data_IF_931683429177
#
_entry.id   IF_931683429177
#
_cell.length_a   1.000
_cell.length_b   1.000
_cell.length_c   1.000
_cell.angle_alpha   90.00
_cell.angle_beta   90.00
_cell.angle_gamma   90.00
#
_symmetry.space_group_name_H-M   'P 1'
#
loop_
_entity.id
_entity.type
_entity.pdbx_description
1 polymer ?
#
# COMPACT_ATOMS: atom_id res chain seq x y z
N UNK A 1 -2.63 18.67 -19.29
CA UNK A 1 -2.95 17.86 -17.96
C UNK A 1 -3.77 18.58 -16.90
N UNK A 2 -4.73 18.26 -16.12
CA UNK A 2 -5.44 19.42 -15.30
C UNK A 2 -4.75 18.63 -13.98
N UNK A 3 -3.67 19.45 -13.40
CA UNK A 3 -3.75 19.51 -11.85
C UNK A 3 -4.19 18.76 -10.90
N UNK A 4 -4.88 17.59 -11.17
CA UNK A 4 -5.58 17.01 -10.11
C UNK A 4 -5.15 17.20 -8.65
N UNK A 5 -5.68 18.58 -7.87
CA UNK A 5 -4.89 18.38 -6.66
C UNK A 5 -5.38 17.56 -5.84
N UNK A 6 -4.85 16.94 -5.26
CA UNK A 6 -4.96 15.93 -4.52
C UNK A 6 -5.54 16.59 -3.22
N UNK A 7 -6.50 16.50 -3.16
CA UNK A 7 -7.78 16.40 -1.73
C UNK A 7 -7.60 15.52 -0.39
N UNK A 8 -7.36 16.54 0.26
CA UNK A 8 -7.65 16.29 1.73
C UNK A 8 -9.11 16.43 1.69
N UNK A 9 -9.47 15.62 2.39
CA UNK A 9 -11.06 15.26 3.29
C UNK A 9 -10.88 15.57 4.93
N UNK A 10 -11.81 16.83 4.85
CA UNK A 10 -12.14 17.10 6.86
C UNK A 10 -13.44 16.31 7.01
N UNK A 11 -13.01 15.73 8.06
CA UNK A 11 -14.15 14.74 8.77
C UNK A 11 -14.37 15.55 10.94
N UNK A 12 -15.39 15.80 10.99
CA UNK A 12 -15.50 15.33 12.36
C UNK A 12 -16.19 14.45 12.54
N UNK A 13 -14.98 13.95 13.89
CA UNK A 13 -15.01 12.36 14.86
C UNK A 13 -14.98 12.84 16.05
N UNK A 14 -15.72 12.39 16.74
CA UNK A 14 -15.59 12.11 18.02
C UNK A 14 -15.20 13.77 18.73
N UNK A 15 -15.50 14.55 18.25
CA UNK A 15 -15.48 16.21 18.48
C UNK A 15 -14.08 16.33 18.12
N UNK A 16 -13.50 15.23 17.25
CA UNK A 16 -12.22 16.14 16.93
C UNK A 16 -12.20 16.65 15.03
N UNK A 17 -11.69 17.64 14.60
CA UNK A 17 -11.70 17.67 13.25
C UNK A 17 -10.16 17.38 12.58
N UNK A 18 -10.75 16.12 11.68
CA UNK A 18 -9.55 14.95 11.43
C UNK A 18 -9.39 15.12 9.97
N UNK A 19 -8.01 15.44 9.61
CA UNK A 19 -7.55 15.49 8.35
C UNK A 19 -7.55 14.14 7.71
N UNK A 20 -7.99 13.56 6.45
CA UNK A 20 -7.24 12.49 5.76
C UNK A 20 -7.29 12.35 4.49
N UNK A 21 -5.91 11.97 4.30
CA UNK A 21 -5.92 12.14 2.79
C UNK A 21 -5.37 10.24 2.04
N UNK A 22 -5.70 10.42 0.81
CA UNK A 22 -5.73 8.75 -0.01
C UNK A 22 -4.40 8.71 -0.24
N UNK A 23 -3.80 7.34 0.22
CA UNK A 23 -2.51 6.97 -0.11
C UNK A 23 -2.47 5.71 -0.93
N UNK A 24 -4.03 5.29 -1.55
CA UNK A 24 -4.51 4.27 -2.34
C UNK A 24 -4.51 4.40 -3.60
N UNK A 25 -3.70 3.72 -4.35
CA UNK A 25 -4.02 3.65 -6.07
C UNK A 25 -5.25 2.97 -6.09
N UNK A 26 -5.24 3.40 -7.70
CA UNK A 26 -6.62 2.72 -8.27
C UNK A 26 -6.81 1.64 -8.35
N UNK A 27 -7.93 0.45 -8.07
CA UNK A 27 -7.43 -1.03 -8.75
C UNK A 27 -8.68 -1.08 -10.11
N UNK A 28 -7.67 -1.47 -11.05
CA UNK A 28 -8.00 -1.42 -12.48
C UNK A 28 -7.46 -2.13 -13.82
N UNK A 29 -8.01 -2.16 -14.95
CA UNK A 29 -7.47 -3.37 -15.88
C UNK A 29 -6.45 -2.16 -15.95
N UNK A 30 -5.92 -1.33 -16.17
CA UNK A 30 -4.95 -0.13 -17.26
C UNK A 30 -3.52 0.11 -15.27
N UNK A 31 -3.93 -0.05 -14.33
CA UNK A 31 -3.07 -0.29 -13.62
C UNK A 31 -2.22 -0.95 -13.88
N UNK A 32 -0.70 -1.07 -13.86
CA UNK A 32 0.58 -1.52 -13.92
C UNK A 32 0.46 -2.85 -12.24
N UNK A 33 0.79 -3.71 -13.24
CA UNK A 33 0.87 -4.98 -12.00
C UNK A 33 1.98 -5.33 -12.08
N UNK A 34 3.33 -5.87 -10.91
CA UNK A 34 4.53 -6.98 -11.00
C UNK A 34 4.51 -7.91 -11.85
N UNK A 35 5.76 -7.75 -12.82
CA UNK A 35 5.71 -8.73 -13.93
C UNK A 35 5.83 -10.24 -13.32
N UNK A 36 4.55 -10.89 -14.43
CA UNK A 36 4.22 -12.42 -14.08
C UNK A 36 3.33 -12.13 -12.92
N UNK A 37 2.27 -10.87 -12.16
CA UNK A 37 1.47 -11.22 -11.30
C UNK A 37 0.06 -11.82 -12.61
N UNK A 38 -1.40 -11.48 -12.40
CA UNK A 38 -2.04 -11.14 -13.05
C UNK A 38 -2.69 -9.88 -13.22
N UNK A 39 -3.12 -9.63 -14.30
CA UNK A 39 -3.79 -8.29 -14.58
C UNK A 39 -5.42 -8.21 -13.80
N UNK A 40 -5.93 -6.94 -13.43
CA UNK A 40 -7.17 -6.98 -13.03
C UNK A 40 -8.20 -6.43 -14.35
N UNK A 41 -9.21 -7.37 -14.26
CA UNK A 41 -10.41 -7.12 -15.32
C UNK A 41 -11.42 -7.39 -14.49
N UNK A 42 -12.50 -6.57 -15.15
CA UNK A 42 -13.44 -6.63 -14.82
C UNK A 42 -14.58 -7.01 -15.65
N UNK A 43 -15.73 -7.88 -15.50
CA UNK A 43 -16.79 -7.95 -16.63
C UNK A 43 -18.18 -7.48 -16.07
N UNK A 44 -19.64 -7.34 -16.73
CA UNK A 44 -20.74 -7.74 -16.39
C UNK A 44 -21.22 -9.05 -16.05
N UNK A 45 -21.17 -9.46 -15.07
CA UNK A 45 -21.92 -10.48 -14.19
C UNK A 45 -23.67 -10.30 -14.30
N UNK A 46 -24.15 -9.03 -14.40
CA UNK A 46 -25.83 -8.57 -14.95
C UNK A 46 -25.93 -7.46 -15.28
N UNK A 47 -26.20 -7.14 -15.69
CA UNK A 47 -26.37 -5.57 -16.22
C UNK A 47 -27.69 -4.75 -15.60
N UNK A 48 -28.05 -3.64 -15.60
CA UNK A 48 -29.03 -3.04 -14.89
C UNK A 48 -30.24 -3.90 -15.85
N UNK A 49 -30.40 -3.64 -16.82
CA UNK A 49 -31.41 -3.94 -17.55
C UNK A 49 -32.06 -5.81 -17.45
N UNK A 50 -31.24 -6.16 -17.66
CA UNK A 50 -30.56 -7.71 -17.46
C UNK A 50 -31.62 -8.37 -16.14
N UNK A 51 -31.41 -7.80 -14.77
CA UNK A 51 -32.12 -7.84 -13.64
C UNK A 51 -33.55 -7.32 -13.79
N UNK A 52 -33.49 -5.52 -14.04
CA UNK A 52 -34.72 -4.70 -14.34
C UNK A 52 -35.92 -6.29 -15.22
N UNK A 53 -35.49 -6.67 -16.30
CA UNK A 53 -36.61 -7.61 -16.99
C UNK A 53 -36.48 -9.19 -16.51
N UNK A 54 -35.97 -9.77 -15.66
CA UNK A 54 -35.55 -10.50 -14.70
C UNK A 54 -36.96 -10.57 -13.79
N UNK A 55 -36.65 -9.10 -12.65
CA UNK A 55 -37.84 -9.01 -11.74
C UNK A 55 -38.89 -8.80 -12.12
N UNK A 56 -39.66 -8.62 -13.59
CA UNK A 56 -41.04 -8.89 -14.06
C UNK A 56 -41.94 -7.13 -13.88
N UNK A 57 -42.86 -6.85 -14.52
CA UNK A 57 -43.78 -6.09 -14.84
C UNK A 57 -44.56 -5.69 -13.34
N UNK A 58 -44.37 -6.99 -12.18
CA UNK A 58 -44.75 -6.87 -10.53
C UNK A 58 -43.86 -6.09 -10.10
N UNK A 59 -42.58 -5.82 -10.17
CA UNK A 59 -41.77 -5.21 -9.50
C UNK A 59 -41.94 -3.22 -9.62
N UNK A 60 -42.15 -3.09 -8.25
CA UNK A 60 -41.73 -1.81 -8.16
C UNK A 60 -40.57 -1.11 -7.97
N UNK A 61 -39.29 -1.65 -8.54
CA UNK A 61 -37.90 -1.41 -8.14
C UNK A 61 -37.66 -0.81 -9.66
N UNK A 62 -37.56 0.50 -9.88
CA UNK A 62 -37.62 1.11 -11.31
C UNK A 62 -36.09 0.62 -12.38
N UNK A 63 -34.97 0.62 -11.51
CA UNK A 63 -33.80 0.69 -11.81
C UNK A 63 -32.76 -0.83 -12.15
N UNK A 64 -33.93 -1.77 -11.50
CA UNK A 64 -32.89 -3.06 -11.72
C UNK A 64 -31.35 -3.02 -10.84
N UNK A 65 -30.44 -3.70 -10.61
CA UNK A 65 -28.90 -3.70 -10.13
C UNK A 65 -28.11 -4.40 -11.07
N UNK A 66 -26.69 -3.81 -11.17
CA UNK A 66 -25.49 -4.13 -11.38
C UNK A 66 -24.44 -5.32 -10.87
N UNK A 67 -24.53 -5.90 -11.09
CA UNK A 67 -23.22 -6.77 -10.79
C UNK A 67 -21.96 -7.27 -11.77
N UNK A 68 -21.01 -6.37 -11.24
CA UNK A 68 -19.01 -6.92 -12.32
C UNK A 68 -18.70 -8.23 -11.37
N UNK A 69 -18.38 -9.07 -12.33
CA UNK A 69 -17.22 -9.51 -11.93
C UNK A 69 -15.84 -9.41 -11.71
N UNK A 70 -15.06 -9.67 -11.04
CA UNK A 70 -13.74 -9.41 -10.41
C UNK A 70 -12.51 -10.46 -10.65
N UNK A 71 -11.53 -9.59 -11.54
CA UNK A 71 -10.73 -11.11 -11.16
C UNK A 71 -9.18 -10.18 -10.91
N UNK A 72 -8.69 -10.19 -10.13
CA UNK A 72 -7.41 -9.75 -9.74
C UNK A 72 -6.18 -10.48 -8.72
N UNK A 73 -5.11 -9.73 -9.28
CA UNK A 73 -3.93 -10.80 -7.75
C UNK A 73 -4.57 -10.12 -6.37
N UNK A 74 -3.59 -10.50 -5.50
CA UNK A 74 -4.15 -10.35 -4.11
C UNK A 74 -2.68 -8.91 -3.83
N UNK A 75 -1.95 -9.40 -4.51
CA UNK A 75 -0.62 -8.04 -4.87
C UNK A 75 -0.98 -7.26 -6.22
N UNK A 76 -1.89 -6.73 -5.83
CA UNK A 76 -2.07 -5.58 -7.27
C UNK A 76 -2.35 -4.04 -6.37
N UNK A 77 -1.76 -2.80 -7.64
CA UNK A 77 -1.79 -1.41 -6.70
C UNK A 77 -1.34 -1.60 -5.67
N UNK A 78 -2.01 -0.37 -5.09
CA UNK A 78 -1.53 -0.36 -3.63
C UNK A 78 -1.93 -1.61 -2.48
N UNK A 79 -0.99 -2.27 -1.87
CA UNK A 79 -1.74 -3.56 -1.24
C UNK A 79 -0.25 -3.80 -0.06
N UNK A 80 -1.32 -4.71 0.95
CA UNK A 80 -0.46 -5.27 2.07
C UNK A 80 -0.28 -6.35 1.89
N UNK A 81 1.31 -7.00 2.23
CA UNK A 81 1.49 -8.32 1.91
C UNK A 81 1.58 -8.77 3.48
N UNK A 82 0.88 -10.06 3.65
CA UNK A 82 1.07 -10.78 4.90
C UNK A 82 2.28 -11.56 5.03
N UNK A 83 2.22 -11.90 6.53
CA UNK A 83 3.26 -12.84 6.46
C UNK A 83 4.13 -13.94 5.79
N UNK A 84 2.79 -14.90 5.42
CA UNK A 84 2.36 -15.62 4.64
C UNK A 84 2.82 -15.49 2.70
N UNK A 85 2.97 -14.21 2.59
CA UNK A 85 3.89 -14.01 1.63
C UNK A 85 5.14 -14.28 1.12
N UNK A 86 5.64 -14.04 2.60
CA UNK A 86 6.86 -14.53 2.61
C UNK A 86 7.65 -15.85 2.68
N UNK A 87 6.93 -16.20 3.74
CA UNK A 87 7.08 -17.56 4.07
C UNK A 87 6.14 -18.98 4.14
N UNK A 88 6.58 -20.09 3.16
CA UNK A 88 5.31 -20.64 2.83
C UNK A 88 5.12 -21.82 4.15
N UNK A 89 6.00 -21.40 5.22
CA UNK A 89 5.51 -22.43 6.56
C UNK A 89 4.74 -21.74 7.51
N UNK A 90 4.07 -20.16 6.93
CA UNK A 90 3.80 -19.39 8.27
C UNK A 90 2.15 -19.05 7.74
N UNK A 91 1.44 -19.95 6.68
CA UNK A 91 0.00 -19.68 6.40
C UNK A 91 -0.81 -19.48 7.76
N UNK A 92 -1.02 -19.99 8.65
CA UNK A 92 -1.11 -19.46 9.58
C UNK A 92 -0.51 -17.56 10.17
N UNK A 93 -0.42 -17.08 9.47
CA UNK A 93 -0.31 -15.75 9.40
C UNK A 93 -0.96 -14.74 7.50
N UNK A 94 -1.30 -14.93 7.05
CA UNK A 94 -1.66 -14.59 6.05
C UNK A 94 -3.13 -13.51 6.39
N UNK A 95 -3.50 -12.98 5.44
CA UNK A 95 -3.69 -11.12 5.41
C UNK A 95 -5.00 -11.16 6.57
N UNK A 96 -5.74 -12.57 6.47
CA UNK A 96 -6.91 -12.07 7.36
C UNK A 96 -7.03 -12.49 8.81
N UNK A 97 -5.71 -12.95 9.02
CA UNK A 97 -5.13 -12.66 10.31
C UNK A 97 -4.09 -11.71 10.77
N UNK A 98 -4.08 -10.72 9.97
CA UNK A 98 -3.61 -9.31 10.29
C UNK A 98 -4.84 -8.44 11.58
N UNK A 99 -3.89 -7.97 12.54
CA UNK A 99 -4.75 -7.65 13.76
C UNK A 99 -5.62 -6.10 13.50
N UNK A 100 -6.44 -5.98 14.36
CA UNK A 100 -7.05 -4.12 13.90
C UNK A 100 -5.89 -3.47 14.50
N UNK A 101 -5.30 -3.60 15.40
CA UNK A 101 -4.29 -2.79 15.73
C UNK A 101 -2.87 -2.28 14.85
N UNK A 102 -3.22 -3.34 14.35
CA UNK A 102 -1.68 -3.42 12.81
C UNK A 102 -2.24 -2.32 11.84
N UNK A 103 -3.70 -2.45 11.81
CA UNK A 103 -4.23 -1.54 10.63
C UNK A 103 -4.15 -0.08 10.92
N UNK A 104 -4.28 0.12 12.29
CA UNK A 104 -4.09 1.63 12.15
C UNK A 104 -3.00 2.06 12.96
N UNK A 105 -1.76 2.89 13.12
CA UNK A 105 -0.76 2.74 13.70
C UNK A 105 -0.06 4.44 13.08
N UNK A 106 0.40 4.81 14.51
CA UNK A 106 1.15 6.14 14.31
C UNK A 106 1.71 5.84 13.49
N UNK A 107 2.11 7.18 12.48
CA UNK A 107 3.55 6.55 11.92
C UNK A 107 4.38 8.19 11.27
N UNK A 108 5.64 7.60 10.69
CA UNK A 108 6.22 8.47 9.99
C UNK A 108 6.71 8.26 8.10
N UNK A 109 6.92 9.57 8.11
CA UNK A 109 7.20 9.04 6.60
C UNK A 109 8.90 9.69 6.04
N UNK A 110 9.92 9.29 5.33
CA UNK A 110 10.73 10.10 5.21
C UNK A 110 11.32 9.85 3.47
N UNK A 111 11.64 10.79 2.98
CA UNK A 111 12.37 11.29 1.94
C UNK A 111 13.44 10.42 1.28
N UNK A 112 13.51 9.47 0.43
CA UNK A 112 14.68 8.57 0.03
C UNK A 112 15.01 8.93 -1.25
N UNK A 113 14.38 9.75 -2.37
CA UNK A 113 14.23 9.84 -4.03
C UNK A 113 15.80 10.38 -3.81
N UNK A 114 16.40 10.69 -2.99
CA UNK A 114 18.05 11.33 -3.86
C UNK A 114 18.91 9.75 -4.21
N UNK A 115 18.27 8.41 -3.53
CA UNK A 115 18.71 7.11 -4.08
C UNK A 115 17.44 6.62 -5.43
N UNK A 116 18.65 6.70 -6.09
CA UNK A 116 17.96 6.63 -7.58
C UNK A 116 18.37 5.19 -8.42
N UNK A 117 17.59 4.51 -9.14
CA UNK A 117 17.34 3.44 -9.89
C UNK A 117 17.65 1.90 -9.72
N UNK A 118 18.52 0.70 -9.95
CA UNK A 118 18.39 -0.58 -9.32
C UNK A 118 19.18 -0.91 -8.48
N UNK A 119 19.40 -0.20 -7.17
CA UNK A 119 20.42 -0.10 -6.41
C UNK A 119 19.46 -0.09 -4.73
N UNK A 120 20.69 -0.67 -3.89
CA UNK A 120 20.20 -1.10 -2.29
C UNK A 120 20.33 0.57 -1.76
N UNK A 121 19.26 1.11 -0.69
CA UNK A 121 19.30 1.63 -0.28
C UNK A 121 19.58 1.60 1.53
N UNK A 122 20.94 2.02 1.30
CA UNK A 122 21.23 1.82 2.77
C UNK A 122 20.97 2.19 4.12
N UNK A 123 21.34 1.49 5.10
CA UNK A 123 21.28 1.88 6.43
C UNK A 123 21.46 3.51 6.60
N UNK A 124 22.90 3.61 6.02
CA UNK A 124 23.18 5.64 6.59
C UNK A 124 22.18 6.19 5.43
N UNK A 125 21.53 5.64 4.67
CA UNK A 125 20.88 6.63 3.61
C UNK A 125 19.72 6.80 4.39
N UNK A 126 18.96 5.48 5.20
CA UNK A 126 17.92 5.95 6.18
C UNK A 126 17.96 6.82 6.80
N UNK A 127 19.05 6.55 7.65
CA UNK A 127 19.57 7.39 9.16
C UNK A 127 19.35 8.97 8.58
N UNK A 128 20.04 9.23 7.70
CA UNK A 128 19.70 10.21 6.94
C UNK A 128 18.64 11.17 6.62
N UNK A 129 18.01 9.97 6.27
CA UNK A 129 16.62 10.99 5.58
C UNK A 129 15.87 10.91 7.17
N UNK A 130 15.87 10.09 7.91
CA UNK A 130 15.21 10.38 9.54
C UNK A 130 15.78 11.41 9.90
N UNK A 131 17.11 11.63 10.22
CA UNK A 131 17.76 13.13 10.46
C UNK A 131 17.35 13.98 9.71
N UNK A 132 17.01 14.29 8.74
CA UNK A 132 16.75 15.08 7.92
C UNK A 132 15.42 15.42 8.25
N UNK A 133 13.98 14.76 8.45
CA UNK A 133 12.79 14.89 8.75
C UNK A 133 12.54 15.06 9.88
N UNK A 134 13.76 15.21 10.85
CA UNK A 134 13.52 14.67 12.23
C UNK A 134 12.53 13.95 13.18
N UNK A 135 12.71 12.52 12.63
CA UNK A 135 11.76 11.82 12.93
C UNK A 135 12.45 10.81 13.72
N UNK A 136 12.18 10.65 14.89
CA UNK A 136 12.00 9.75 15.83
C UNK A 136 10.97 8.52 15.76
N UNK A 137 11.43 6.90 15.47
CA UNK A 137 11.17 6.00 15.22
C UNK A 137 10.78 5.58 16.79
N UNK A 138 9.51 4.89 17.23
CA UNK A 138 9.45 4.19 18.31
C UNK A 138 7.97 2.53 17.82
N UNK A 139 8.72 1.59 18.85
CA UNK A 139 7.79 0.58 18.73
C UNK A 139 6.06 1.20 18.53
N UNK A 140 5.61 0.21 17.25
CA UNK A 140 4.23 0.18 16.99
C UNK A 140 3.88 1.17 16.10
N UNK A 141 4.64 1.79 15.71
CA UNK A 141 4.72 2.96 14.52
C UNK A 141 5.08 2.00 13.16
N UNK A 142 4.17 2.59 11.79
CA UNK A 142 4.37 2.22 10.52
C UNK A 142 5.72 3.27 10.38
N UNK A 143 6.30 3.06 9.32
CA UNK A 143 7.08 4.22 8.18
C UNK A 143 6.67 4.12 6.98
N UNK A 144 6.99 4.95 6.44
CA UNK A 144 6.42 5.17 5.25
C UNK A 144 7.88 5.69 4.39
N UNK A 145 8.32 5.20 3.24
CA UNK A 145 9.65 6.23 2.70
C UNK A 145 9.02 6.21 1.17
N UNK A 146 9.45 7.20 1.09
CA UNK A 146 9.13 7.77 -0.74
C UNK A 146 10.06 7.68 -1.42
N UNK A 147 10.15 7.02 -2.92
CA UNK A 147 11.48 6.95 -3.61
C UNK A 147 11.61 8.09 -4.81
N UNK A 148 10.33 8.94 -5.07
CA UNK A 148 10.41 8.81 -6.25
C UNK A 148 10.03 8.53 -7.38
N UNK A 149 9.69 6.90 -7.27
CA UNK A 149 9.02 6.04 -8.51
C UNK A 149 7.33 5.93 -8.58
N UNK A 150 6.64 6.87 -7.59
CA UNK A 150 5.46 7.17 -8.00
C UNK A 150 4.89 7.72 -9.08
N UNK A 151 4.96 8.47 -9.47
CA UNK A 151 4.55 9.26 -11.02
C UNK A 151 4.98 8.05 -11.98
N UNK A 152 6.15 7.58 -12.15
CA UNK A 152 5.85 6.29 -13.05
C UNK A 152 4.79 5.66 -13.54
N UNK A 153 4.27 5.24 -12.50
CA UNK A 153 3.25 4.18 -12.49
C UNK A 153 2.72 4.75 -13.71
N UNK A 154 2.35 6.03 -13.95
CA UNK A 154 1.64 6.45 -15.20
C UNK A 154 2.10 6.85 -15.84
N UNK A 155 3.25 7.69 -15.73
CA UNK A 155 3.56 8.17 -17.20
C UNK A 155 5.02 7.04 -17.60
N UNK A 156 5.53 6.02 -17.05
CA UNK A 156 5.96 5.16 -17.50
C UNK A 156 5.99 4.13 -16.79
N UNK A 157 4.97 3.41 -16.92
CA UNK A 157 4.47 1.85 -16.36
C UNK A 157 5.79 0.67 -16.25
N UNK A 158 6.70 0.59 -17.51
CA UNK A 158 7.89 0.01 -17.81
C UNK A 158 9.06 0.48 -16.41
N UNK A 159 8.94 1.55 -16.70
CA UNK A 159 10.56 1.96 -15.13
C UNK A 159 10.01 2.09 -13.82
N UNK A 160 8.50 2.23 -14.09
CA UNK A 160 7.82 2.13 -12.71
C UNK A 160 7.86 0.50 -12.09
N UNK A 161 8.02 -0.37 -13.13
CA UNK A 161 8.42 -1.82 -12.47
C UNK A 161 9.27 -2.15 -12.32
N UNK A 162 10.53 -1.80 -13.13
CA UNK A 162 11.75 -2.18 -13.58
C UNK A 162 12.83 -1.40 -12.95
N UNK A 163 12.95 0.20 -12.53
CA UNK A 163 13.72 0.93 -12.29
C UNK A 163 13.59 1.95 -11.42
N UNK A 164 13.74 0.72 -10.03
CA UNK A 164 13.76 1.36 -8.34
C UNK A 164 14.61 1.01 -7.46
N UNK A 165 14.68 1.94 -6.43
CA UNK A 165 15.55 1.48 -5.22
C UNK A 165 14.76 0.47 -4.26
N UNK A 166 15.70 -0.41 -3.27
CA UNK A 166 14.70 -0.93 -2.38
C UNK A 166 16.20 -0.99 -1.01
N UNK A 167 15.07 -1.16 0.07
CA UNK A 167 16.29 -0.98 1.48
C UNK A 167 16.97 -2.48 1.30
N UNK A 168 18.39 -2.18 1.79
CA UNK A 168 19.26 -3.24 2.09
C UNK A 168 19.18 -3.86 3.17
N UNK A 169 19.84 -5.62 3.41
CA UNK A 169 19.08 -6.08 4.79
C UNK A 169 19.36 -5.20 5.79
N UNK A 170 20.32 -4.37 5.64
CA UNK A 170 21.14 -4.14 7.37
C UNK A 170 20.16 -2.84 7.80
N UNK A 171 19.64 -2.25 6.66
CA UNK A 171 18.74 -1.31 6.80
C UNK A 171 16.95 -1.49 7.11
N UNK A 172 16.56 -2.82 6.27
CA UNK A 172 15.42 -3.30 7.00
C UNK A 172 15.69 -4.35 8.52
N UNK A 173 16.42 -4.63 8.59
CA UNK A 173 16.62 -4.97 9.95
C UNK A 173 16.63 -4.26 11.13
N UNK A 174 18.03 -3.35 11.18
CA UNK A 174 17.24 -2.00 11.94
C UNK A 174 16.47 -1.43 12.23
N UNK A 175 15.32 -1.49 10.92
CA UNK A 175 14.47 -0.42 11.38
C UNK A 175 13.05 -1.71 11.69
N UNK A 176 13.16 -2.55 11.49
CA UNK A 176 12.22 -3.68 12.08
C UNK A 176 12.79 -4.05 14.00
N UNK A 177 14.17 -3.78 13.98
CA UNK A 177 14.52 -3.93 15.36
C UNK A 177 14.04 -2.87 16.21
N UNK A 178 13.45 -1.66 15.48
CA UNK A 178 13.29 -0.13 16.20
C UNK A 178 11.90 -0.46 16.97
N UNK A 179 11.22 -2.31 16.58
CA UNK A 179 9.30 -2.08 17.05
C UNK A 179 8.82 -1.64 15.68
N UNK A 180 9.15 -1.69 14.63
CA UNK A 180 7.80 -0.92 14.02
C UNK A 180 7.04 -2.18 12.99
N UNK A 181 6.01 -1.78 12.79
CA UNK A 181 4.72 -2.96 12.80
C UNK A 181 4.46 -3.04 11.42
N UNK A 182 4.50 -1.90 10.48
CA UNK A 182 4.45 -2.08 9.38
C UNK A 182 5.55 -0.96 8.33
N UNK A 183 6.48 -1.52 7.38
CA UNK A 183 7.30 -0.39 6.56
C UNK A 183 6.43 -0.38 5.01
N UNK A 184 6.01 0.95 4.68
CA UNK A 184 5.82 1.20 3.57
C UNK A 184 6.88 1.69 2.41
N UNK A 185 6.03 1.47 1.14
CA UNK A 185 6.81 2.27 -0.13
C UNK A 185 5.91 3.39 -1.58
N UNK A 186 6.34 3.61 -2.32
CA UNK A 186 5.55 4.27 -2.98
C UNK A 186 5.87 2.98 -4.68
N UNK A 187 7.03 2.45 -4.31
CA UNK A 187 7.55 1.61 -5.23
C UNK A 187 7.08 0.31 -5.03
N UNK A 188 6.89 -0.69 -6.20
CA UNK A 188 5.76 -1.79 -6.37
C UNK A 188 6.59 -3.18 -5.40
N UNK A 189 7.92 -2.59 -4.84
CA UNK A 189 8.31 -3.61 -4.01
C UNK A 189 9.30 -2.55 -2.52
N UNK A 190 9.80 -3.28 -2.00
CA UNK A 190 10.85 -2.87 -1.21
C UNK A 190 12.14 -3.51 -1.01
N UNK A 191 12.18 -4.12 -2.13
CA UNK A 191 13.76 -5.01 -2.36
C UNK A 191 13.78 -4.73 -3.47
N UNK A 192 14.93 -4.26 -4.47
CA UNK A 192 15.22 -3.70 -5.39
C UNK A 192 14.89 -4.85 -6.42
N UNK A 193 14.96 -4.28 -7.88
CA UNK A 193 14.64 -5.64 -9.06
C UNK A 193 16.08 -5.91 -9.49
N UNK A 194 17.15 -5.23 -8.78
CA UNK A 194 18.24 -5.73 -9.26
C UNK A 194 18.81 -7.06 -8.23
N UNK A 195 18.11 -7.36 -7.07
CA UNK A 195 18.62 -8.09 -6.22
C UNK A 195 17.35 -9.43 -6.07
N UNK A 196 18.00 -10.67 -6.83
CA UNK A 196 17.00 -11.85 -6.77
C UNK A 196 16.92 -12.09 -5.17
N UNK A 197 17.63 -12.36 -4.47
CA UNK A 197 17.50 -13.08 -3.17
C UNK A 197 16.57 -12.20 -2.06
N UNK A 198 15.77 -11.44 -2.69
CA UNK A 198 14.22 -10.66 -1.50
C UNK A 198 14.91 -10.46 -0.13
N UNK A 199 16.10 -9.41 -0.24
CA UNK A 199 16.15 -9.42 1.67
C UNK A 199 15.40 -8.80 2.43
N UNK A 200 14.28 -7.71 1.68
CA UNK A 200 13.39 -7.49 2.31
C UNK A 200 12.36 -8.10 3.09
N UNK A 201 12.20 -9.03 2.18
CA UNK A 201 10.73 -10.42 2.22
C UNK A 201 11.22 -11.41 3.12
N UNK A 202 13.02 -11.56 3.33
CA UNK A 202 13.39 -12.60 3.89
C UNK A 202 13.42 -11.84 5.60
N UNK A 203 13.70 -10.65 5.63
CA UNK A 203 13.21 -10.09 7.07
C UNK A 203 12.43 -9.93 7.66
N UNK A 204 11.62 -9.40 7.22
CA UNK A 204 10.03 -9.11 7.29
C UNK A 204 9.78 -10.89 7.19
N UNK A 205 9.64 -11.90 6.49
CA UNK A 205 9.54 -13.42 7.03
C UNK A 205 10.08 -13.37 8.99
N UNK A 206 11.07 -13.54 8.70
CA UNK A 206 12.34 -14.08 9.76
C UNK A 206 11.87 -12.88 11.24
N UNK A 207 11.23 -11.46 11.09
CA UNK A 207 10.13 -10.71 11.72
C UNK A 207 8.75 -10.56 12.34
N UNK A 208 8.34 -11.72 11.37
CA UNK A 208 6.69 -11.90 10.97
C UNK A 208 6.21 -10.48 11.04
N UNK A 209 6.87 -9.55 9.84
CA UNK A 209 6.00 -7.62 10.25
C UNK A 209 5.87 -7.26 8.89
N UNK A 210 4.65 -7.35 8.43
CA UNK A 210 3.60 -7.03 7.44
C UNK A 210 4.66 -5.84 6.85
N UNK A 211 4.20 -5.44 5.69
CA UNK A 211 4.81 -4.56 4.62
C UNK A 211 3.73 -4.17 3.65
N UNK A 212 3.68 -2.48 3.26
CA UNK A 212 3.10 -1.81 2.11
C UNK A 212 3.50 -1.78 0.94
N UNK A 213 2.87 -1.57 0.09
CA UNK A 213 3.35 -1.36 -1.49
C UNK A 213 2.96 -0.51 -2.31
N UNK A 214 3.24 -0.03 -3.29
CA UNK A 214 3.07 1.12 -4.33
C UNK A 214 1.44 1.85 -3.61
N UNK A 215 2.22 2.95 -2.55
CA UNK A 215 1.98 3.84 -1.64
C UNK A 215 1.42 5.14 -3.20
N UNK A 216 0.70 5.98 -3.00
CA UNK A 216 0.68 6.92 -3.95
C UNK A 216 0.36 8.56 -2.43
N UNK A 217 0.61 10.05 -2.94
CA UNK A 217 0.87 10.87 -2.27
C UNK A 217 1.22 10.91 -0.92
N UNK A 218 2.75 9.99 -0.74
CA UNK A 218 3.27 10.10 0.51
C UNK A 218 3.64 11.23 0.82
N UNK A 219 4.05 12.12 -0.23
CA UNK A 219 4.96 13.34 0.34
C UNK A 219 3.94 15.10 0.16
N UNK A 220 2.24 14.59 -0.04
CA UNK A 220 1.41 15.06 0.51
C UNK A 220 0.59 15.57 1.41
N UNK A 221 1.24 14.59 2.74
CA UNK A 221 1.28 14.40 3.98
C UNK A 221 2.12 15.38 4.56
N UNK A 222 1.52 16.42 5.17
CA UNK A 222 1.99 18.01 5.21
C UNK A 222 3.05 17.94 6.89
N UNK A 223 3.25 16.79 7.42
CA UNK A 223 3.99 16.15 8.51
C UNK A 223 5.05 15.36 8.55
N UNK A 224 6.14 14.66 8.73
CA UNK A 224 7.18 13.92 8.46
C UNK A 224 6.36 12.55 10.14
N UNK A 225 5.93 13.51 10.90
CA UNK A 225 5.20 12.13 11.82
C UNK A 225 3.78 13.31 12.55
N UNK A 226 3.97 12.12 13.71
CA UNK A 226 2.53 12.89 14.22
C UNK A 226 0.98 12.99 13.49
N UNK A 227 1.31 11.34 12.48
CA UNK A 227 0.01 11.24 12.03
C UNK A 227 -0.49 9.91 12.16
N UNK A 228 -1.26 9.22 11.86
CA UNK A 228 -1.70 8.10 11.85
C UNK A 228 -1.50 7.58 10.06
N UNK A 229 -1.40 6.37 10.29
CA UNK A 229 -1.36 5.41 8.56
C UNK A 229 -2.30 4.52 8.90
N UNK A 230 -3.37 4.04 8.14
CA UNK A 230 -4.26 2.94 7.96
C UNK A 230 -4.45 2.50 7.03
N UNK A 231 -4.42 1.08 6.39
CA UNK A 231 -4.22 0.02 5.20
C UNK A 231 -5.23 -0.97 6.11
N UNK A 232 -6.27 -0.20 5.53
CA UNK A 232 -7.78 -1.69 5.34
C UNK A 232 -7.63 -2.97 3.91
N UNK A 233 -6.73 -4.45 4.81
CA UNK A 233 -6.92 -4.85 3.71
C UNK A 233 -8.87 -5.73 3.68
N UNK A 234 -8.81 -6.45 2.82
CA UNK A 234 -10.29 -7.12 2.23
C UNK A 234 -9.92 -8.57 2.87
N UNK A 235 -10.78 -9.12 4.16
CA UNK A 235 -10.53 -10.58 5.09
C UNK A 235 -10.66 -11.71 4.08
N UNK A 236 -9.12 -11.23 3.25
CA UNK A 236 -9.43 -12.95 2.25
C UNK A 236 -9.00 -14.09 3.26
N UNK A 237 -9.70 -15.40 2.84
CA UNK A 237 -9.24 -16.24 3.89
C UNK A 237 -7.66 -17.14 3.19
N UNK A 238 -6.77 -17.06 3.99
CA UNK A 238 -5.63 -17.83 3.50
C UNK A 238 -5.24 -17.06 2.38
N UNK A 239 -5.16 -16.03 2.16
CA UNK A 239 -4.50 -15.28 1.30
C UNK A 239 -3.18 -14.42 1.28
N UNK A 240 -2.63 -14.42 0.40
CA UNK A 240 -0.90 -14.11 0.81
C UNK A 240 -0.73 -12.11 0.99
N UNK A 241 -1.59 -11.46 0.58
CA UNK A 241 -1.97 -10.52 0.60
C UNK A 241 -3.28 -9.62 0.10
N UNK A 242 -3.23 -8.50 0.36
CA UNK A 242 -4.66 -7.70 -0.36
C UNK A 242 -4.68 -6.76 -0.82
N UNK A 243 -5.27 -6.06 -2.21
CA UNK A 243 -5.61 -4.41 -2.36
C UNK A 243 -5.77 -4.04 -1.17
N UNK A 244 -5.49 -2.60 -0.77
CA UNK A 244 -6.01 -1.63 0.63
C UNK A 244 -6.73 -0.60 0.47
N UNK A 245 -7.13 0.14 1.12
CA UNK A 245 -7.74 1.41 1.13
C UNK A 245 -6.51 2.31 2.21
N UNK A 246 -5.73 2.56 1.67
CA UNK A 246 -4.73 3.33 2.80
C UNK A 246 -4.64 4.81 2.61
N UNK A 247 -4.52 5.18 3.77
CA UNK A 247 -4.59 6.79 4.31
C UNK A 247 -4.07 6.71 5.29
N UNK A 248 -3.47 8.41 5.26
CA UNK A 248 -3.16 9.34 6.60
C UNK A 248 -3.84 10.14 7.08
N UNK A 249 -3.80 9.75 8.19
CA UNK A 249 -5.00 10.90 9.36
C UNK A 249 -4.49 11.49 10.20
N UNK A 250 -4.61 13.07 10.71
CA UNK A 250 -4.20 13.84 11.71
C UNK A 250 -5.07 15.08 11.97
N UNK A 251 -5.02 15.33 13.11
CA UNK A 251 -5.64 16.52 13.84
C UNK A 251 -4.83 17.56 13.11
N UNK A 252 -5.72 18.71 13.18
CA UNK A 252 -5.04 20.53 12.96
C UNK A 252 -3.82 20.75 13.84
#
# INVERSE_FOLDING_TARGET
MSEDTVKIDVIEFMGKKLNFLDLGKEVGPDVPVYPGHMKTSFWWHKTHEETKFSLGESSKYPYGFGVKGIITCDHTSTHVDAVYHFDPNKSHLSVDKITLPELITPAAWIDLSFVQGRVHITLDAVKKALDAAEVTLKPGMSLLYWTGNEPYSTIDPYRYLSQYPGLDKEATTWLLDQGLLNIGTDSPSLDTPADLDYPNHTVHAEREVIHTESLVNITKIPRHSDFYYAMFPLKFVGLTGSPIRAFAIWED
#
